data_IF_878168643914
#
_entry.id   IF_878168643914
#
_cell.length_a   1.000
_cell.length_b   1.000
_cell.length_c   1.000
_cell.angle_alpha   90.00
_cell.angle_beta   90.00
_cell.angle_gamma   90.00
#
_symmetry.space_group_name_H-M   'P 1'
#
loop_
_entity.id
_entity.type
_entity.pdbx_description
1 polymer ?
#
# COMPACT_ATOMS: atom_id res chain seq x y z
N UNK A 1 -7.28 30.04 42.13
CA UNK A 1 -6.14 30.57 41.20
C UNK A 1 -5.89 28.98 40.24
N UNK A 2 -6.58 28.34 39.73
CA UNK A 2 -5.49 27.57 38.63
C UNK A 2 -4.72 26.65 38.74
N UNK A 3 -4.53 25.89 37.85
CA UNK A 3 -4.86 25.38 36.47
C UNK A 3 -5.81 24.09 36.37
N UNK A 4 -6.70 24.23 35.43
CA UNK A 4 -7.23 23.01 34.69
C UNK A 4 -6.14 23.23 33.24
N UNK A 5 -5.73 22.23 32.99
CA UNK A 5 -5.21 22.38 31.76
C UNK A 5 -5.40 21.04 31.26
N UNK A 6 -6.66 20.34 31.34
CA UNK A 6 -6.95 19.24 30.02
C UNK A 6 -7.22 20.22 28.79
N UNK A 7 -5.96 19.79 27.59
CA UNK A 7 -6.27 19.79 26.17
C UNK A 7 -7.27 19.05 25.84
N UNK A 8 -7.65 19.20 24.70
CA UNK A 8 -8.62 18.01 24.24
C UNK A 8 -8.40 16.65 24.33
N UNK A 9 -9.40 15.89 24.12
CA UNK A 9 -8.59 14.36 24.23
C UNK A 9 -8.49 14.01 23.14
N UNK A 10 -7.92 13.01 22.92
CA UNK A 10 -7.51 12.47 21.57
C UNK A 10 -8.57 12.69 20.47
N UNK A 11 -9.88 11.89 21.29
CA UNK A 11 -11.00 12.18 20.24
C UNK A 11 -11.57 13.00 20.27
N UNK A 12 -11.35 14.33 21.40
CA UNK A 12 -12.01 15.42 20.45
C UNK A 12 -11.45 16.12 19.04
N UNK A 13 -9.89 16.10 19.40
CA UNK A 13 -9.66 16.07 17.80
C UNK A 13 -9.54 15.04 16.35
N UNK A 14 -9.65 14.19 16.87
CA UNK A 14 -10.85 12.98 15.88
C UNK A 14 -12.41 13.63 15.30
N UNK A 15 -12.82 13.96 16.38
CA UNK A 15 -13.91 14.46 15.85
C UNK A 15 -13.86 15.47 15.24
N UNK A 16 -12.89 16.56 15.27
CA UNK A 16 -12.82 17.82 14.48
C UNK A 16 -13.00 17.87 13.11
N UNK A 17 -12.20 16.61 12.83
CA UNK A 17 -11.49 16.48 11.91
C UNK A 17 -12.37 15.39 11.20
N UNK A 18 -13.20 14.82 11.34
CA UNK A 18 -14.65 14.60 10.89
C UNK A 18 -15.59 15.11 10.15
N UNK A 19 -15.58 16.35 11.46
CA UNK A 19 -16.43 17.40 11.23
C UNK A 19 -15.88 18.12 9.82
N UNK A 20 -14.74 18.67 10.21
CA UNK A 20 -14.48 19.49 8.59
C UNK A 20 -14.79 18.73 7.48
N UNK A 21 -14.47 17.40 7.35
CA UNK A 21 -14.40 16.43 5.90
C UNK A 21 -15.85 16.38 6.03
N UNK A 22 -16.80 16.49 6.83
CA UNK A 22 -18.34 16.50 6.23
C UNK A 22 -18.76 17.96 5.89
N UNK A 23 -18.40 18.78 6.52
CA UNK A 23 -18.49 20.12 6.03
C UNK A 23 -18.46 20.60 4.37
N UNK A 24 -16.61 20.10 4.33
CA UNK A 24 -16.10 20.09 2.84
C UNK A 24 -17.38 19.22 2.25
N UNK A 25 -17.69 17.87 2.09
CA UNK A 25 -18.59 17.16 1.70
C UNK A 25 -19.70 17.49 0.91
N UNK A 26 -20.44 18.53 2.39
CA UNK A 26 -21.78 18.91 1.96
C UNK A 26 -21.26 20.46 1.50
N UNK A 27 -20.47 21.15 1.25
CA UNK A 27 -20.10 22.33 0.41
C UNK A 27 -19.53 21.71 -1.18
N UNK A 28 -18.92 20.78 -1.26
CA UNK A 28 -17.95 20.89 -2.47
C UNK A 28 -18.97 19.55 -3.41
N UNK A 29 -19.81 18.80 -2.66
CA UNK A 29 -20.23 17.40 -3.31
C UNK A 29 -19.77 16.24 -3.37
N UNK A 30 -18.45 16.42 -2.61
CA UNK A 30 -17.09 15.31 -2.92
C UNK A 30 -16.31 15.56 -1.57
N UNK A 31 -15.74 13.84 -1.34
CA UNK A 31 -14.81 14.07 -0.49
C UNK A 31 -13.88 15.34 -0.74
N UNK A 32 -13.03 15.37 0.17
CA UNK A 32 -11.34 16.15 0.23
C UNK A 32 -10.35 15.12 -0.28
N UNK A 33 -9.61 15.17 -1.22
CA UNK A 33 -8.48 14.09 -1.48
C UNK A 33 -7.37 14.68 -0.45
N UNK A 34 -7.54 15.54 0.68
CA UNK A 34 -6.58 15.63 1.37
C UNK A 34 -6.94 16.13 2.90
N UNK A 35 -6.69 15.77 3.67
CA UNK A 35 -7.09 16.54 5.07
C UNK A 35 -6.72 18.20 4.94
N UNK A 36 -5.69 18.71 4.66
CA UNK A 36 -5.29 20.14 4.00
C UNK A 36 -6.37 20.97 3.48
N UNK A 37 -7.08 20.15 2.64
CA UNK A 37 -7.98 20.58 1.58
C UNK A 37 -9.19 21.02 2.41
N UNK A 38 -9.47 20.21 3.36
CA UNK A 38 -10.22 20.57 4.18
C UNK A 38 -10.24 21.73 5.68
N UNK A 39 -9.05 21.97 5.02
CA UNK A 39 -8.35 23.04 5.92
C UNK A 39 -8.09 22.29 7.29
N UNK A 40 -7.70 21.27 7.52
CA UNK A 40 -6.97 20.52 8.76
C UNK A 40 -5.37 20.70 8.67
N UNK A 41 -5.00 21.37 9.38
CA UNK A 41 -3.62 21.25 9.47
C UNK A 41 -2.86 20.20 10.28
N UNK A 42 -1.58 19.74 9.65
CA UNK A 42 -0.68 18.66 9.74
C UNK A 42 -0.25 19.02 11.06
N UNK A 43 -0.59 17.91 12.55
CA UNK A 43 -0.46 18.10 13.97
C UNK A 43 0.66 16.62 13.84
N UNK A 44 1.41 16.92 14.88
CA UNK A 44 2.87 16.08 15.24
C UNK A 44 1.84 14.35 15.93
N UNK A 45 0.76 14.43 15.98
CA UNK A 45 -0.20 13.29 16.50
C UNK A 45 -0.99 12.89 15.54
N UNK A 46 -0.47 13.33 14.04
CA UNK A 46 -0.78 13.34 12.52
C UNK A 46 -2.10 12.23 12.56
N UNK A 47 -3.61 12.82 12.70
CA UNK A 47 -4.47 12.64 11.91
C UNK A 47 -4.55 11.95 10.54
N UNK A 48 -4.62 10.99 10.38
CA UNK A 48 -5.08 10.47 9.15
C UNK A 48 -6.32 9.88 8.58
N UNK A 49 -6.54 10.51 7.20
CA UNK A 49 -7.30 10.58 6.06
C UNK A 49 -7.14 9.75 5.22
N UNK A 50 -8.44 9.21 4.71
CA UNK A 50 -8.39 7.91 3.16
C UNK A 50 -9.93 8.34 3.17
N UNK A 51 -10.01 7.99 1.48
CA UNK A 51 -11.46 7.75 1.14
C UNK A 51 -10.87 6.20 0.62
N UNK A 52 -12.16 5.32 0.95
CA UNK A 52 -12.56 3.94 0.71
C UNK A 52 -13.37 3.75 -0.38
N UNK A 53 -14.55 4.13 -0.64
CA UNK A 53 -15.03 3.78 -2.26
C UNK A 53 -16.35 4.98 -1.89
N UNK A 54 -16.70 5.32 -2.92
CA UNK A 54 -17.65 6.09 -3.21
C UNK A 54 -17.34 7.68 -2.72
N UNK A 55 -18.71 7.73 -1.73
CA UNK A 55 -19.16 8.58 -0.89
C UNK A 55 -18.16 8.28 1.07
N UNK A 56 -17.37 6.94 1.15
CA UNK A 56 -17.20 7.00 2.59
C UNK A 56 -15.71 7.09 2.99
N UNK A 57 -15.28 7.15 3.79
CA UNK A 57 -14.11 7.55 4.15
C UNK A 57 -13.35 7.12 5.77
N UNK A 58 -12.70 7.05 6.37
CA UNK A 58 -11.69 6.40 7.49
C UNK A 58 -11.19 7.48 8.07
N UNK A 59 -11.02 7.86 9.23
CA UNK A 59 -10.34 8.92 9.84
C UNK A 59 -9.78 7.86 11.01
N UNK A 60 -8.19 8.18 11.41
CA UNK A 60 -7.70 7.55 12.46
C UNK A 60 -6.49 8.29 13.08
N UNK A 61 -6.06 8.60 14.17
CA UNK A 61 -5.11 9.25 14.87
C UNK A 61 -4.34 7.89 16.29
N UNK A 62 -2.82 8.24 15.93
CA UNK A 62 -2.09 7.42 16.93
C UNK A 62 -2.56 7.94 18.58
N UNK A 63 -2.89 6.65 18.97
CA UNK A 63 -2.97 6.76 20.51
C UNK A 63 -2.16 7.03 21.35
N UNK A 64 -1.55 6.08 21.24
CA UNK A 64 0.45 5.90 21.77
C UNK A 64 1.41 4.96 20.36
N UNK A 65 1.95 4.68 20.94
CA UNK A 65 3.32 3.47 20.40
C UNK A 65 2.67 2.13 20.16
N UNK A 66 2.17 1.71 18.70
CA UNK A 66 1.61 1.04 18.33
C UNK A 66 0.00 0.54 18.43
N UNK A 67 -0.50 1.82 18.73
CA UNK A 67 -2.09 1.93 18.85
C UNK A 67 -2.74 3.15 18.43
N UNK A 68 -4.06 2.69 18.04
CA UNK A 68 -4.39 3.61 16.87
C UNK A 68 -6.13 3.54 17.24
N UNK A 69 -7.20 4.49 17.38
CA UNK A 69 -8.01 4.45 17.00
C UNK A 69 -8.73 5.16 15.60
N UNK A 70 -9.89 4.47 15.52
CA UNK A 70 -10.06 4.51 13.52
C UNK A 70 -11.83 5.07 13.66
N UNK A 71 -11.82 5.85 12.80
CA UNK A 71 -13.48 5.88 12.48
C UNK A 71 -13.66 5.73 11.17
N UNK A 72 -14.82 4.84 11.25
CA UNK A 72 -15.71 4.41 9.45
C UNK A 72 -16.75 5.35 9.34
N UNK A 73 -16.41 6.00 8.68
CA UNK A 73 -17.91 7.09 8.00
C UNK A 73 -19.10 6.27 7.75
N UNK A 74 -19.19 5.11 7.35
CA UNK A 74 -20.22 4.17 6.73
C UNK A 74 -21.13 3.95 8.15
N UNK A 75 -20.19 3.31 9.30
CA UNK A 75 -21.23 3.12 10.63
C UNK A 75 -20.95 4.29 11.36
N UNK A 76 -20.40 5.12 11.36
CA UNK A 76 -20.16 6.34 12.01
C UNK A 76 -20.15 6.27 13.10
N UNK A 77 -18.89 4.99 13.76
CA UNK A 77 -18.33 4.67 14.71
C UNK A 77 -16.54 4.48 15.20
N UNK A 78 -16.54 4.79 15.88
CA UNK A 78 -15.23 4.77 16.43
C UNK A 78 -14.28 2.91 17.04
N UNK A 79 -14.05 2.73 16.49
CA UNK A 79 -13.01 1.52 17.33
C UNK A 79 -11.68 1.75 17.46
N UNK A 80 -11.25 0.31 18.32
CA UNK A 80 -9.88 0.71 18.95
C UNK A 80 -9.33 -0.70 17.84
N UNK A 81 -10.10 -1.84 17.54
CA UNK A 81 -10.04 -2.53 16.00
C UNK A 81 -9.14 -1.87 15.32
N UNK A 82 -8.06 -1.59 14.30
CA UNK A 82 -7.79 -2.12 12.81
C UNK A 82 -8.72 -2.09 11.95
N UNK A 83 -9.68 -2.36 11.72
CA UNK A 83 -10.81 -3.20 10.82
C UNK A 83 -10.24 -2.72 9.56
N UNK A 84 -10.37 -1.67 8.83
CA UNK A 84 -10.06 -0.56 7.86
C UNK A 84 -9.19 0.73 8.11
N UNK A 85 -7.80 -0.13 7.08
CA UNK A 85 -6.97 1.29 7.06
C UNK A 85 -7.25 1.62 5.52
N UNK A 86 -7.65 2.68 4.89
CA UNK A 86 -7.52 2.86 3.83
C UNK A 86 -6.52 2.87 2.80
N UNK A 87 -6.17 1.55 2.87
CA UNK A 87 -5.10 1.51 1.41
C UNK A 87 -6.50 1.41 -0.34
N UNK A 88 -6.10 2.16 -0.65
CA UNK A 88 -7.04 1.85 -2.31
C UNK A 88 -7.38 0.33 -2.18
N UNK A 89 -8.63 -0.28 -1.83
CA UNK A 89 -9.67 -1.44 -1.54
C UNK A 89 -8.75 -2.71 -1.97
N UNK A 90 -7.53 -3.20 -1.44
CA UNK A 90 -6.33 -4.16 -1.17
C UNK A 90 -7.90 -5.40 -1.28
N UNK A 91 -9.18 -5.34 -1.49
CA UNK A 91 -9.59 -6.22 -1.61
C UNK A 91 -9.65 -6.73 -3.38
N UNK A 92 -9.93 -5.79 -4.18
CA UNK A 92 -9.62 -5.79 -5.44
C UNK A 92 -8.27 -6.52 -6.05
N UNK A 93 -6.97 -6.36 -5.05
CA UNK A 93 -6.08 -6.77 -5.27
C UNK A 93 -5.65 -7.93 -4.62
N UNK A 94 -6.57 -9.03 -3.43
CA UNK A 94 -6.75 -9.95 -3.02
C UNK A 94 -7.08 -11.40 -3.90
N UNK A 95 -6.34 -11.92 -4.32
CA UNK A 95 -6.71 -13.12 -5.27
C UNK A 95 -5.93 -14.56 -4.13
N UNK A 96 -6.21 -15.21 -3.21
CA UNK A 96 -5.42 -16.13 -2.85
C UNK A 96 -5.92 -17.63 -3.58
N UNK A 97 -4.61 -17.64 -3.99
CA UNK A 97 -4.67 -19.25 -4.76
C UNK A 97 -4.69 -20.19 -4.03
N UNK A 98 -4.93 -21.74 -4.87
CA UNK A 98 -5.23 -22.36 -4.73
C UNK A 98 -3.37 -23.52 -4.52
N UNK A 99 -2.96 -23.85 -3.63
CA UNK A 99 -1.65 -24.53 -3.88
C UNK A 99 -1.36 -25.13 -5.27
N UNK A 100 -2.12 -25.78 -6.16
CA UNK A 100 -1.91 -26.08 -7.72
C UNK A 100 -1.75 -24.64 -8.45
N UNK A 101 -2.76 -23.68 -8.37
CA UNK A 101 -2.33 -22.33 -8.48
C UNK A 101 -1.22 -22.06 -8.90
N UNK A 102 -0.62 -21.61 -7.58
CA UNK A 102 0.46 -21.78 -6.81
C UNK A 102 1.79 -21.80 -7.98
N UNK A 103 1.60 -23.55 -8.30
CA UNK A 103 2.42 -24.44 -8.69
C UNK A 103 2.62 -23.76 -10.38
N UNK A 104 1.70 -22.70 -11.08
CA UNK A 104 1.53 -22.70 -12.42
C UNK A 104 1.77 -21.28 -12.41
N UNK A 105 1.72 -20.24 -11.17
CA UNK A 105 1.28 -18.78 -11.73
C UNK A 105 2.87 -17.85 -12.71
N UNK A 106 3.73 -18.75 -12.09
CA UNK A 106 5.31 -18.37 -13.23
C UNK A 106 5.13 -19.15 -14.00
N UNK A 107 4.50 -20.14 -14.93
CA UNK A 107 4.86 -20.94 -15.87
C UNK A 107 5.09 -20.10 -17.09
N UNK A 108 5.90 -20.77 -18.02
CA UNK A 108 6.16 -20.09 -19.59
C UNK A 108 7.36 -19.04 -19.34
N UNK A 109 7.70 -18.91 -20.26
CA UNK A 109 8.94 -17.78 -20.85
C UNK A 109 8.86 -16.25 -20.62
N UNK A 110 9.69 -16.54 -19.18
CA UNK A 110 9.54 -14.63 -18.77
C UNK A 110 10.78 -14.26 -19.43
N UNK A 111 10.68 -13.46 -19.83
CA UNK A 111 12.12 -12.11 -20.12
C UNK A 111 12.71 -11.51 -18.77
N UNK A 112 13.97 -12.01 -18.52
CA UNK A 112 14.24 -11.16 -17.00
C UNK A 112 14.52 -9.70 -17.36
N UNK A 113 13.75 -8.71 -16.71
CA UNK A 113 14.24 -7.23 -16.70
C UNK A 113 14.75 -6.84 -15.30
N UNK A 114 15.96 -6.44 -15.26
CA UNK A 114 16.75 -5.80 -13.92
C UNK A 114 17.06 -4.12 -13.56
N UNK A 115 16.22 -3.71 -14.71
CA UNK A 115 15.79 -2.09 -14.53
C UNK A 115 14.84 -1.35 -14.60
N UNK A 116 14.38 -0.46 -13.83
CA UNK A 116 13.23 0.27 -13.72
C UNK A 116 13.20 0.72 -14.83
N UNK A 117 14.19 1.04 -15.37
CA UNK A 117 13.80 2.10 -17.19
C UNK A 117 12.88 1.52 -18.15
N UNK A 118 13.27 -0.13 -18.32
CA UNK A 118 13.32 -0.58 -19.00
C UNK A 118 11.54 -1.60 -18.83
N UNK A 119 11.23 -1.01 -17.66
CA UNK A 119 9.72 -1.33 -17.84
C UNK A 119 8.34 -0.39 -17.83
N UNK A 120 7.88 -0.65 -18.96
CA UNK A 120 6.79 0.35 -19.41
C UNK A 120 6.13 1.34 -19.00
N UNK A 121 5.65 2.32 -18.95
CA UNK A 121 4.81 3.66 -18.58
C UNK A 121 3.29 2.89 -17.71
N UNK A 122 2.77 1.67 -18.12
CA UNK A 122 1.95 1.03 -17.60
C UNK A 122 2.06 0.31 -16.89
N UNK A 123 3.40 -0.64 -16.53
CA UNK A 123 3.39 -1.24 -15.53
C UNK A 123 4.20 -0.53 -14.34
N UNK A 124 4.42 0.42 -14.69
CA UNK A 124 5.13 1.73 -13.21
C UNK A 124 3.92 2.06 -12.68
N UNK A 125 2.82 2.57 -13.69
CA UNK A 125 1.42 3.28 -13.17
C UNK A 125 0.84 1.78 -12.71
N UNK A 126 0.72 0.47 -12.93
CA UNK A 126 0.27 0.08 -12.24
C UNK A 126 0.71 -0.53 -10.72
N UNK A 127 2.35 -0.66 -10.65
CA UNK A 127 2.64 -0.86 -9.29
C UNK A 127 2.39 0.15 -8.76
N UNK A 128 2.36 1.81 -9.19
CA UNK A 128 2.06 2.64 -8.53
C UNK A 128 0.83 2.67 -7.40
N UNK A 129 -0.08 2.14 -8.88
CA UNK A 129 -1.65 2.19 -7.76
C UNK A 129 -1.73 0.91 -6.68
N UNK A 130 -1.25 -0.30 -7.37
CA UNK A 130 -0.91 -1.43 -6.34
C UNK A 130 0.02 -1.15 -5.14
N UNK A 131 0.77 -0.33 -5.08
CA UNK A 131 1.75 -0.49 -4.32
C UNK A 131 1.12 1.24 -3.45
N UNK A 132 0.04 1.61 -3.58
CA UNK A 132 -0.65 2.92 -3.10
C UNK A 132 0.02 4.25 -3.04
N UNK A 133 0.86 4.18 -4.16
CA UNK A 133 2.13 5.04 -4.04
C UNK A 133 1.34 6.09 -4.77
N UNK A 134 1.60 7.86 -5.06
CA UNK A 134 1.09 8.34 -6.05
C UNK A 134 2.03 8.62 -7.35
N UNK A 135 2.50 7.79 -6.99
CA UNK A 135 3.71 8.42 -8.29
C UNK A 135 4.58 6.70 -8.46
N UNK A 136 5.23 6.02 -9.31
CA UNK A 136 6.35 5.09 -9.48
C UNK A 136 7.57 5.47 -8.80
N UNK A 137 7.33 4.36 -7.24
CA UNK A 137 8.69 4.34 -6.74
C UNK A 137 8.90 3.11 -6.62
N UNK A 138 10.31 2.69 -6.97
CA UNK A 138 11.15 1.65 -7.05
C UNK A 138 12.53 1.87 -7.55
N UNK A 139 13.57 1.56 -6.39
CA UNK A 139 14.89 1.84 -6.94
C UNK A 139 15.11 0.45 -7.89
N UNK A 140 16.38 0.68 -8.70
CA UNK A 140 17.15 0.04 -9.16
C UNK A 140 17.98 -1.15 -8.38
N UNK A 141 17.94 -2.48 -8.68
CA UNK A 141 18.97 -3.68 -7.95
C UNK A 141 20.01 -2.77 -7.86
N UNK A 142 20.72 -2.66 -5.90
CA UNK A 142 22.06 -2.37 -5.79
C UNK A 142 21.91 -0.96 -5.62
N UNK A 143 20.61 -0.26 -5.98
CA UNK A 143 20.48 1.17 -5.60
C UNK A 143 20.33 1.95 -4.10
N UNK A 144 20.61 2.67 -3.62
CA UNK A 144 20.05 3.33 -2.12
C UNK A 144 18.43 3.34 -2.18
N UNK A 145 17.73 2.80 -0.45
CA UNK A 145 16.53 3.16 -0.71
C UNK A 145 16.43 2.94 0.92
N UNK A 146 14.66 3.43 1.05
CA UNK A 146 14.63 3.23 2.99
C UNK A 146 14.31 1.94 3.35
N UNK A 147 15.61 1.28 3.89
CA UNK A 147 14.82 -0.32 4.56
C UNK A 147 14.56 -0.12 5.75
N UNK A 148 14.86 1.07 6.60
CA UNK A 148 14.18 1.30 8.11
C UNK A 148 12.83 2.34 7.96
N UNK A 149 12.29 1.63 9.41
CA UNK A 149 11.27 2.81 9.70
C UNK A 149 11.80 4.11 9.76
N UNK A 150 12.81 4.39 10.50
CA UNK A 150 12.99 5.78 10.47
C UNK A 150 13.46 6.51 8.71
N UNK A 151 13.18 7.42 8.78
CA UNK A 151 13.61 8.27 7.30
C UNK A 151 14.11 8.78 7.40
N UNK A 152 15.91 8.69 7.01
CA UNK A 152 16.88 9.17 6.27
C UNK A 152 16.81 9.99 5.30
N UNK A 153 15.98 9.56 4.57
CA UNK A 153 16.37 10.45 2.86
C UNK A 153 15.03 10.35 2.47
N UNK A 154 14.01 11.37 2.58
CA UNK A 154 12.71 11.68 2.27
C UNK A 154 12.61 11.33 1.13
N UNK A 155 13.68 11.19 -0.08
CA UNK A 155 13.47 11.51 -1.79
C UNK A 155 13.86 9.93 -1.72
N UNK A 156 14.19 9.01 -0.80
CA UNK A 156 14.30 7.64 -1.35
C UNK A 156 13.46 6.52 -1.53
N UNK A 157 13.09 5.54 -1.91
CA UNK A 157 11.96 4.96 -2.76
C UNK A 157 11.75 3.77 -1.34
N UNK A 158 11.00 3.23 -0.36
CA UNK A 158 10.37 2.85 0.21
C UNK A 158 10.91 1.05 -0.40
N UNK A 159 10.92 0.78 -1.64
CA UNK A 159 10.55 -0.37 -2.08
C UNK A 159 12.00 -0.13 -3.00
N UNK A 160 13.21 -1.39 -3.40
CA UNK A 160 13.95 -1.78 -4.39
C UNK A 160 13.56 -3.12 -5.25
N UNK A 161 13.96 -3.02 -6.64
CA UNK A 161 13.37 -3.87 -7.72
C UNK A 161 14.88 -4.93 -7.10
N UNK A 162 14.04 -5.94 -7.20
CA UNK A 162 15.42 -7.32 -6.68
C UNK A 162 15.30 -8.13 -8.62
N UNK A 163 14.20 -8.44 -9.14
CA UNK A 163 14.03 -8.24 -10.75
C UNK A 163 12.28 -8.49 -10.88
N UNK A 164 12.10 -8.32 -12.36
CA UNK A 164 11.02 -8.11 -13.19
C UNK A 164 10.72 -9.47 -14.16
N UNK A 165 9.97 -9.26 -14.97
CA UNK A 165 10.15 -10.16 -15.83
C UNK A 165 8.94 -10.00 -16.94
N UNK A 166 8.67 -10.33 -17.98
CA UNK A 166 7.70 -9.92 -18.92
C UNK A 166 7.68 -11.25 -20.08
N UNK A 167 6.07 -11.41 -19.80
CA UNK A 167 5.64 -12.87 -21.13
C UNK A 167 4.15 -11.68 -21.90
N UNK A 168 4.57 -12.02 -22.88
CA UNK A 168 3.48 -10.64 -23.29
C UNK A 168 2.86 -9.43 -23.17
N UNK A 169 1.65 -9.52 -22.48
CA UNK A 169 1.27 -8.88 -21.77
C UNK A 169 0.86 -9.09 -20.50
N UNK A 170 1.61 -10.10 -19.88
CA UNK A 170 1.51 -10.54 -18.83
C UNK A 170 3.28 -10.27 -17.82
N UNK A 171 3.30 -9.15 -16.80
CA UNK A 171 4.50 -8.95 -15.97
C UNK A 171 4.54 -9.24 -14.37
N UNK A 172 5.17 -9.27 -14.42
CA UNK A 172 5.55 -10.03 -12.31
C UNK A 172 6.64 -8.94 -12.42
N UNK A 173 6.84 -8.47 -11.18
CA UNK A 173 7.57 -7.69 -10.31
C UNK A 173 8.02 -8.03 -9.03
N UNK A 174 9.11 -8.74 -8.70
CA UNK A 174 9.69 -9.26 -7.63
C UNK A 174 10.76 -8.15 -6.90
N UNK A 175 10.45 -7.84 -5.51
CA UNK A 175 11.06 -6.49 -5.02
C UNK A 175 11.11 -6.93 -3.63
N UNK A 176 11.68 -5.97 -3.37
CA UNK A 176 11.83 -5.72 -1.42
C UNK A 176 11.56 -4.42 -0.80
N UNK A 177 10.80 -4.47 0.57
CA UNK A 177 10.21 -3.65 1.12
C UNK A 177 10.85 -3.29 2.40
N UNK A 178 11.61 -2.04 2.37
CA UNK A 178 11.59 -1.59 3.97
C UNK A 178 10.62 -0.60 4.62
N UNK A 179 10.82 -0.47 6.24
CA UNK A 179 10.18 0.36 6.72
C UNK A 179 10.25 -0.21 7.92
N UNK A 180 9.29 -0.89 9.02
CA UNK A 180 8.88 -1.73 9.70
C UNK A 180 9.67 -2.96 10.40
N UNK A 181 9.92 -3.57 9.03
CA UNK A 181 10.36 -5.08 8.59
C UNK A 181 11.03 -5.09 7.38
N UNK A 182 11.61 -5.39 7.08
CA UNK A 182 12.35 -6.01 5.72
C UNK A 182 12.02 -7.14 4.86
N UNK A 183 11.05 -7.06 4.09
CA UNK A 183 10.49 -7.96 3.63
C UNK A 183 10.73 -7.70 1.74
N UNK A 184 10.31 -9.13 1.14
CA UNK A 184 10.14 -9.29 -0.06
C UNK A 184 8.77 -9.60 -0.67
N UNK A 185 8.67 -9.11 -1.85
CA UNK A 185 7.10 -9.40 -2.38
C UNK A 185 7.40 -9.64 -3.80
N UNK A 186 6.37 -9.92 -4.58
CA UNK A 186 6.10 -10.72 -5.47
C UNK A 186 4.49 -9.71 -5.94
N UNK A 187 4.41 -9.27 -7.25
CA UNK A 187 3.53 -9.10 -7.93
C UNK A 187 2.95 -8.94 -9.18
N UNK A 188 1.71 -9.73 -9.58
CA UNK A 188 1.53 -10.30 -10.61
C UNK A 188 0.50 -9.79 -11.79
N UNK A 189 0.44 -9.29 -12.85
CA UNK A 189 -0.63 -8.42 -13.23
C UNK A 189 -0.31 -8.50 -14.97
N UNK A 190 -1.42 -7.84 -15.78
CA UNK A 190 -1.97 -8.09 -16.90
C UNK A 190 -2.12 -6.58 -17.44
N UNK A 191 -1.48 -6.08 -18.41
CA UNK A 191 -1.69 -4.95 -18.78
C UNK A 191 -2.20 -4.87 -20.67
N UNK A 192 -3.48 -4.49 -20.61
CA UNK A 192 -3.70 -4.21 -21.56
C UNK A 192 -3.71 -2.91 -22.73
N UNK A 193 -3.97 -3.66 -23.97
CA UNK A 193 -3.50 -2.45 -24.83
C UNK A 193 -4.07 -0.56 -24.97
N UNK A 194 -5.17 -1.12 -23.96
CA UNK A 194 -5.97 0.36 -23.55
C UNK A 194 -5.00 0.90 -21.94
N UNK A 195 -3.84 0.37 -21.32
CA UNK A 195 -3.00 0.61 -20.50
C UNK A 195 -4.20 0.25 -19.16
N UNK A 196 -4.93 -0.37 -19.39
CA UNK A 196 -6.13 -1.19 -18.12
C UNK A 196 -5.04 -2.36 -17.58
N UNK A 197 -4.88 -2.56 -16.11
CA UNK A 197 -3.77 -3.40 -15.32
C UNK A 197 -5.10 -4.45 -14.62
N UNK A 198 -4.80 -5.57 -15.22
CA UNK A 198 -5.70 -6.60 -14.72
C UNK A 198 -4.35 -7.36 -13.43
N UNK A 199 -5.07 -7.13 -12.34
CA UNK A 199 -4.43 -7.90 -10.89
C UNK A 199 -4.52 -8.90 -10.83
N UNK A 200 -3.81 -10.14 -11.41
CA UNK A 200 -3.62 -11.34 -11.59
C UNK A 200 -2.87 -12.06 -10.07
N UNK A 201 -2.41 -11.67 -9.45
CA UNK A 201 -1.74 -12.59 -7.94
C UNK A 201 -0.60 -11.17 -7.17
N UNK A 202 -1.32 -11.81 -5.95
CA UNK A 202 0.47 -10.89 -5.41
C UNK A 202 1.01 -11.96 -4.02
N UNK A 203 1.93 -11.91 -3.55
CA UNK A 203 2.02 -12.61 -2.28
C UNK A 203 3.72 -12.16 -1.41
N UNK A 204 3.73 -12.08 -0.75
CA UNK A 204 5.04 -11.62 0.43
C UNK A 204 5.82 -12.73 1.01
N UNK A 205 6.79 -12.76 1.04
CA UNK A 205 7.85 -13.55 1.84
C UNK A 205 9.13 -12.59 2.35
N UNK A 206 9.70 -14.10 3.59
CA UNK A 206 10.82 -13.05 4.24
C UNK A 206 12.33 -13.39 3.29
N UNK A 207 12.20 -13.87 1.86
CA UNK A 207 13.31 -13.87 1.09
C UNK A 207 13.59 -13.66 0.15
N UNK A 208 14.26 -13.02 -0.72
CA UNK A 208 14.86 -12.38 -1.78
C UNK A 208 14.74 -13.91 -2.64
N UNK A 209 14.22 -14.12 -4.14
CA UNK A 209 15.03 -15.26 -4.85
C UNK A 209 15.66 -14.18 -6.16
N UNK A 210 16.44 -15.36 -6.39
CA UNK A 210 17.98 -14.43 -6.64
C UNK A 210 17.97 -15.08 -8.51
N UNK A 211 16.66 -15.83 -9.05
CA UNK A 211 16.84 -16.17 -10.19
C UNK A 211 15.01 -16.60 -10.16
N UNK A 212 14.78 -16.82 -11.89
CA UNK A 212 13.05 -17.11 -11.60
C UNK A 212 13.18 -18.57 -11.15
N UNK A 213 13.68 -19.46 -11.92
CA UNK A 213 13.69 -20.14 -11.26
C UNK A 213 13.74 -20.55 -10.01
N UNK A 214 14.20 -20.18 -9.09
CA UNK A 214 14.31 -19.93 -7.77
C UNK A 214 12.60 -19.36 -6.93
N UNK A 215 12.50 -18.15 -7.81
CA UNK A 215 11.10 -17.28 -7.32
C UNK A 215 10.30 -18.64 -7.58
N UNK A 216 10.22 -19.28 -8.84
CA UNK A 216 9.00 -20.47 -8.95
C UNK A 216 8.52 -21.67 -7.95
N UNK A 217 9.40 -21.91 -7.75
CA UNK A 217 10.50 -23.01 -6.60
C UNK A 217 9.71 -21.97 -4.89
N UNK A 218 9.86 -20.78 -4.91
CA UNK A 218 9.48 -20.40 -3.60
C UNK A 218 7.93 -19.93 -3.48
N UNK A 219 7.48 -19.80 -4.68
CA UNK A 219 5.57 -19.78 -5.22
C UNK A 219 5.03 -20.77 -4.79
N UNK A 220 5.72 -21.95 -5.77
CA UNK A 220 5.44 -23.37 -5.16
C UNK A 220 5.30 -24.14 -3.85
N UNK A 221 6.50 -23.63 -3.54
CA UNK A 221 6.35 -24.15 -1.96
C UNK A 221 5.46 -23.29 -0.99
N UNK A 222 5.00 -22.31 -1.28
CA UNK A 222 4.41 -21.35 -0.23
C UNK A 222 5.28 -20.46 0.80
N UNK A 223 6.33 -19.95 -0.04
CA UNK A 223 7.21 -19.33 0.87
C UNK A 223 6.57 -17.60 0.18
N UNK A 224 6.16 -17.39 -0.41
CA UNK A 224 5.49 -15.94 -1.08
C UNK A 224 3.71 -16.18 0.13
N UNK A 225 3.36 -16.14 0.77
CA UNK A 225 2.13 -15.68 1.16
C UNK A 225 1.52 -14.73 0.67
N UNK A 226 -0.16 -15.35 0.61
CA UNK A 226 -0.73 -14.36 -0.18
C UNK A 226 -2.54 -14.21 0.43
N UNK A 227 -1.89 -14.18 2.28
CA UNK A 227 -3.46 -14.39 3.24
C UNK A 227 -3.17 -13.29 3.80
N UNK A 228 -1.52 -12.78 3.72
CA UNK A 228 -0.78 -11.31 4.54
C UNK A 228 -1.57 -10.09 4.28
N UNK A 229 -2.32 -9.59 5.06
CA UNK A 229 -3.46 -8.30 4.69
C UNK A 229 -2.64 -7.07 4.44
N UNK A 230 -1.35 -6.94 4.86
CA UNK A 230 -0.56 -5.70 4.73
C UNK A 230 0.75 -5.50 3.90
N UNK A 231 1.11 -6.43 2.97
CA UNK A 231 2.50 -6.96 2.92
C UNK A 231 3.20 -6.27 1.36
N UNK A 232 2.17 -5.79 0.51
CA UNK A 232 2.71 -4.88 -0.75
C UNK A 232 2.30 -3.49 -0.99
#
# INVERSE_FOLDING_TARGET
>A
MAANSCGPSKRDLGNAVVSKVEEFKRTNGRLPNSLSEAGVEKDENCPCYCKTTGNTYIAWYGTTLGESDTYDSETKKWSDRSVKVCLPTGQEFRKQLSPADKQHILDGLFTVVTKTADMPASVKEAFAQITGQPAFALANPGQKFQVADVIIDASLPHRRLVFAGVRGDEWFVHYEVGGIGHGYCLLLFKVDTKNNMQFLWGGAGSRSAESLDQLRNMVATGQFQDDLQYTW
#
